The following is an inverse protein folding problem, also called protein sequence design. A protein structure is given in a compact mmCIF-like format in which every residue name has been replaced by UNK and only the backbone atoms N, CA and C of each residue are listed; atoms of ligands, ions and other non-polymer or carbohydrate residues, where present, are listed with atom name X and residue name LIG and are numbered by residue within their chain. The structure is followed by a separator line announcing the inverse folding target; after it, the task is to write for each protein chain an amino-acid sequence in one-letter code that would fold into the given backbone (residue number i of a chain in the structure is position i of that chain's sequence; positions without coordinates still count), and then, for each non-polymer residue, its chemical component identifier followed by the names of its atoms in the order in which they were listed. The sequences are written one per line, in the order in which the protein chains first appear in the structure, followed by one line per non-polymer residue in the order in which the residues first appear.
data_IF_806128056613
#
_entry.id   IF_806128056613
#
_cell.length_a   1.000
_cell.length_b   1.000
_cell.length_c   1.000
_cell.angle_alpha   90.00
_cell.angle_beta   90.00
_cell.angle_gamma   90.00
#
_symmetry.space_group_name_H-M   'P 1'
#
loop_
_entity.id
_entity.type
_entity.pdbx_description
1 polymer ?
#
# COMPACT_ATOMS: atom_id res chain seq x y z
N UNK A 1 26.83 -61.28 5.09
CA UNK A 1 26.75 -59.79 5.30
C UNK A 1 26.23 -58.65 4.48
N UNK A 2 26.88 -58.88 3.17
CA UNK A 2 26.03 -57.81 2.00
C UNK A 2 24.15 -57.83 1.65
N UNK A 3 23.42 -58.18 2.35
CA UNK A 3 22.21 -58.29 2.25
C UNK A 3 21.84 -57.03 3.02
N UNK A 4 22.46 -57.01 4.41
CA UNK A 4 21.61 -56.12 5.19
C UNK A 4 22.26 -54.54 4.74
N UNK A 5 23.18 -54.40 4.26
CA UNK A 5 23.78 -53.36 3.79
C UNK A 5 22.41 -52.61 2.43
N UNK A 6 22.60 -52.97 1.18
CA UNK A 6 21.56 -52.54 0.28
C UNK A 6 20.14 -52.41 0.93
N UNK A 7 19.12 -52.89 2.11
CA UNK A 7 18.27 -52.54 2.50
C UNK A 7 18.54 -50.70 2.99
N UNK A 8 19.55 -51.04 3.80
CA UNK A 8 20.08 -49.63 4.79
C UNK A 8 19.84 -48.36 3.37
N UNK A 9 20.79 -48.46 2.99
CA UNK A 9 21.04 -47.13 1.94
C UNK A 9 19.90 -47.09 0.45
N UNK A 10 19.06 -47.93 0.89
CA UNK A 10 17.93 -47.74 -0.26
C UNK A 10 17.06 -47.23 0.46
N UNK A 11 16.80 -47.20 2.03
CA UNK A 11 15.87 -46.74 2.76
C UNK A 11 16.17 -45.48 3.29
N UNK A 12 17.44 -45.09 3.39
CA UNK A 12 18.38 -43.72 3.38
C UNK A 12 17.94 -42.93 2.36
N UNK A 13 17.93 -43.54 0.93
CA UNK A 13 17.97 -42.82 -0.59
C UNK A 13 16.43 -42.11 -0.68
N UNK A 14 15.18 -43.27 -0.57
CA UNK A 14 14.17 -43.02 -0.27
C UNK A 14 13.51 -41.79 0.96
N UNK A 15 13.83 -42.09 1.87
CA UNK A 15 13.84 -41.07 2.75
C UNK A 15 14.40 -39.31 2.45
N UNK A 16 16.06 -39.29 1.83
CA UNK A 16 15.81 -38.07 0.95
C UNK A 16 15.40 -37.34 -0.09
N UNK A 17 15.00 -38.79 -0.84
CA UNK A 17 14.18 -37.82 -1.73
C UNK A 17 12.50 -37.48 -1.37
N UNK A 18 12.07 -38.37 -0.72
CA UNK A 18 10.65 -37.99 -0.35
C UNK A 18 10.98 -36.18 0.66
N UNK A 19 12.24 -36.26 1.60
CA UNK A 19 12.01 -35.21 2.12
C UNK A 19 12.32 -33.93 1.16
N UNK A 20 13.15 -34.01 0.13
CA UNK A 20 13.40 -33.12 -0.80
C UNK A 20 12.11 -32.99 -1.53
N UNK A 21 11.38 -34.12 -1.87
CA UNK A 21 10.33 -33.74 -2.48
C UNK A 21 8.72 -33.23 -1.75
N UNK A 22 9.06 -33.42 -0.76
CA UNK A 22 8.23 -32.82 0.51
C UNK A 22 8.39 -31.20 0.65
N UNK A 23 9.86 -30.86 0.39
CA UNK A 23 10.72 -29.69 1.00
C UNK A 23 10.05 -28.95 -0.66
N UNK A 24 10.26 -29.35 -2.03
CA UNK A 24 10.44 -28.63 -3.22
C UNK A 24 8.45 -28.32 -3.17
N UNK A 25 7.82 -29.74 -2.94
CA UNK A 25 6.13 -29.67 -2.96
C UNK A 25 5.62 -28.69 -2.19
N UNK A 26 5.90 -28.25 -0.99
CA UNK A 26 5.52 -27.54 0.05
C UNK A 26 5.89 -25.89 -0.21
N UNK A 27 7.21 -25.89 -0.98
CA UNK A 27 7.65 -24.13 -1.51
C UNK A 27 6.70 -24.29 -2.92
N UNK A 28 6.65 -24.95 -3.45
CA UNK A 28 5.92 -25.03 -5.15
C UNK A 28 4.85 -24.48 -4.43
N UNK A 29 4.00 -25.22 -3.60
CA UNK A 29 2.53 -24.55 -2.86
C UNK A 29 2.62 -23.55 -2.21
N UNK A 30 3.41 -23.27 -1.57
CA UNK A 30 3.52 -21.54 -0.90
C UNK A 30 3.84 -20.36 -2.01
N UNK A 31 4.28 -20.82 -3.13
CA UNK A 31 4.71 -19.44 -3.74
C UNK A 31 3.49 -19.43 -5.17
N UNK A 32 2.70 -20.08 -5.12
CA UNK A 32 1.16 -19.78 -6.18
C UNK A 32 0.25 -18.55 -5.25
N UNK A 33 0.05 -19.33 -4.19
CA UNK A 33 -0.88 -18.61 -2.86
C UNK A 33 -0.18 -17.30 -2.52
N UNK A 34 1.05 -16.48 -2.51
CA UNK A 34 1.56 -15.30 -1.79
C UNK A 34 1.55 -14.30 -2.95
N UNK A 35 0.58 -13.21 -2.19
CA UNK A 35 0.81 -12.12 -2.99
C UNK A 35 1.97 -11.15 -2.68
N UNK A 36 2.68 -9.99 -3.17
CA UNK A 36 3.88 -8.97 -3.13
C UNK A 36 3.39 -7.97 -3.72
N UNK A 37 3.33 -7.04 -3.00
CA UNK A 37 3.28 -5.23 -3.44
C UNK A 37 3.87 -4.49 -2.99
N UNK A 38 3.83 -3.33 -3.59
CA UNK A 38 5.15 -1.87 -2.94
C UNK A 38 3.56 -1.19 -2.92
N UNK A 39 3.77 -0.23 -1.28
CA UNK A 39 2.81 0.36 -0.93
C UNK A 39 3.69 1.53 -0.41
N UNK A 40 3.26 2.67 -1.55
CA UNK A 40 3.90 3.84 -1.74
C UNK A 40 2.40 5.14 -1.25
N UNK A 41 3.21 5.79 -0.78
CA UNK A 41 1.81 7.42 -0.07
C UNK A 41 2.78 8.60 -0.08
N UNK A 42 2.26 9.43 -0.50
CA UNK A 42 2.38 10.51 -0.08
C UNK A 42 4.28 11.23 -0.78
N UNK A 43 3.82 11.16 -2.20
CA UNK A 43 5.50 10.63 -3.01
C UNK A 43 5.52 12.28 -2.91
N UNK A 44 4.84 13.53 -2.92
CA UNK A 44 4.49 15.22 -3.35
C UNK A 44 5.70 15.56 -4.32
N UNK A 45 5.73 14.86 -5.51
CA UNK A 45 6.52 15.36 -6.77
C UNK A 45 6.61 17.06 -6.73
N UNK A 46 7.49 17.44 -6.66
CA UNK A 46 7.37 19.23 -6.71
C UNK A 46 8.63 19.51 -7.53
N UNK A 47 7.81 20.95 -8.02
CA UNK A 47 9.40 21.54 -8.59
C UNK A 47 9.93 22.64 -7.88
N UNK A 48 9.55 22.98 -6.98
CA UNK A 48 10.20 23.42 -5.77
C UNK A 48 11.90 23.50 -5.07
N UNK A 49 11.93 24.69 -4.87
CA UNK A 49 13.33 24.79 -4.44
C UNK A 49 13.13 24.63 -2.91
N UNK A 50 12.64 24.88 -2.50
CA UNK A 50 12.63 25.33 -0.98
C UNK A 50 11.85 24.69 -0.28
N UNK A 51 12.16 24.02 0.62
CA UNK A 51 11.38 22.82 1.74
C UNK A 51 10.38 23.30 2.53
N UNK A 52 9.50 23.05 3.19
CA UNK A 52 8.82 23.30 4.56
C UNK A 52 9.04 22.65 5.62
N UNK A 53 8.57 22.78 7.10
CA UNK A 53 8.69 22.47 7.91
C UNK A 53 8.57 21.08 7.98
N UNK A 54 8.42 20.18 7.52
CA UNK A 54 8.59 18.77 7.42
C UNK A 54 8.64 18.17 6.15
N UNK A 55 8.23 18.55 5.18
CA UNK A 55 8.53 18.16 3.50
C UNK A 55 9.72 18.69 2.75
N UNK A 56 10.91 17.87 2.58
CA UNK A 56 11.99 18.32 1.62
C UNK A 56 11.44 18.03 0.19
N UNK A 57 10.52 19.26 -0.22
CA UNK A 57 10.07 19.27 -1.34
C UNK A 57 11.03 19.52 -2.47
N UNK A 58 12.26 19.80 -2.18
CA UNK A 58 13.10 20.48 -3.56
C UNK A 58 13.93 18.73 -3.71
N UNK A 59 13.80 17.93 -3.01
CA UNK A 59 14.84 16.47 -3.22
C UNK A 59 13.32 15.58 -3.86
N UNK A 60 11.99 15.85 -3.88
CA UNK A 60 10.98 15.07 -4.40
C UNK A 60 11.33 14.23 -5.36
N UNK A 61 11.90 14.72 -6.11
CA UNK A 61 12.82 14.20 -7.56
C UNK A 61 13.77 13.17 -7.49
N UNK A 62 14.83 13.00 -6.40
CA UNK A 62 15.54 12.16 -6.15
C UNK A 62 14.91 11.39 -5.44
N UNK A 63 14.33 11.41 -4.24
CA UNK A 63 13.52 10.54 -3.64
C UNK A 63 12.80 9.56 -4.07
N UNK A 64 12.17 10.02 -5.33
CA UNK A 64 11.45 9.12 -6.00
C UNK A 64 11.60 8.50 -7.22
N UNK A 65 13.11 8.73 -7.81
CA UNK A 65 13.96 7.85 -8.37
C UNK A 65 14.83 6.87 -7.71
N UNK A 66 15.17 7.06 -6.29
CA UNK A 66 15.53 5.76 -5.08
C UNK A 66 14.46 5.17 -4.85
N UNK A 67 13.57 5.63 -4.72
CA UNK A 67 12.40 4.51 -4.29
C UNK A 67 11.74 3.75 -5.49
N UNK A 68 11.65 4.34 -6.96
CA UNK A 68 11.26 3.73 -8.05
C UNK A 68 12.15 2.26 -7.85
N UNK A 69 13.99 2.74 -8.31
CA UNK A 69 14.99 1.33 -8.17
C UNK A 69 15.03 0.75 -6.90
N UNK A 70 14.55 1.35 -5.70
CA UNK A 70 15.04 0.28 -4.81
C UNK A 70 13.33 -0.69 -5.01
N UNK A 71 12.61 -0.32 -5.56
CA UNK A 71 10.90 -1.59 -5.93
C UNK A 71 11.21 -2.44 -6.91
N UNK A 72 12.32 -1.53 -7.80
CA UNK A 72 12.32 -2.66 -9.13
C UNK A 72 13.79 -3.81 -8.79
N UNK A 73 14.55 -3.44 -7.49
CA UNK A 73 15.30 -4.29 -7.65
C UNK A 73 15.00 -5.30 -6.59
N UNK A 74 13.11 -5.56 -5.62
CA UNK A 74 12.63 -5.94 -5.40
C UNK A 74 12.05 -7.20 -6.28
N UNK A 75 12.39 -9.22 -6.59
CA UNK A 75 11.97 -10.04 -7.39
C UNK A 75 10.54 -9.69 -6.77
N UNK A 76 9.39 -10.47 -7.78
CA UNK A 76 8.35 -10.67 -8.06
C UNK A 76 7.25 -9.73 -7.36
N UNK A 77 7.68 -8.71 -7.63
CA UNK A 77 6.54 -7.72 -7.25
C UNK A 77 5.62 -8.11 -8.12
N UNK A 78 3.85 -8.64 -7.61
CA UNK A 78 2.91 -8.15 -8.16
C UNK A 78 1.98 -7.02 -8.81
N UNK A 79 2.19 -6.06 -8.19
CA UNK A 79 1.79 -4.09 -7.91
C UNK A 79 2.54 -3.64 -7.26
N UNK A 80 2.28 -2.26 -7.69
CA UNK A 80 2.29 -1.23 -6.97
C UNK A 80 1.14 -0.34 -6.39
N UNK A 81 1.03 0.19 -5.19
CA UNK A 81 0.24 1.13 -5.19
C UNK A 81 0.30 2.19 -4.42
N UNK A 82 0.20 3.41 -4.58
CA UNK A 82 0.01 4.64 -4.25
C UNK A 82 -1.34 5.44 -3.94
N UNK A 83 -1.19 5.64 -2.23
CA UNK A 83 -2.48 6.27 -1.53
C UNK A 83 -2.27 7.37 -1.50
N UNK A 84 -2.28 7.88 -2.91
CA UNK A 84 -2.57 9.59 -2.95
C UNK A 84 -1.48 10.70 -2.77
N UNK A 85 -1.57 11.59 -2.95
CA UNK A 85 -0.82 12.78 -2.72
C UNK A 85 0.51 12.49 -3.82
N UNK A 86 0.39 11.92 -4.73
CA UNK A 86 1.23 12.04 -5.76
C UNK A 86 2.51 12.63 -6.30
N UNK A 87 1.80 14.23 -6.81
CA UNK A 87 2.15 15.49 -6.81
C UNK A 87 1.37 16.63 -5.66
N UNK A 88 2.77 17.33 -5.31
CA UNK A 88 2.71 18.54 -4.62
C UNK A 88 1.07 19.25 -4.38
N UNK A 89 1.02 19.41 -5.55
CA UNK A 89 0.04 20.07 -6.32
C UNK A 89 -0.25 19.81 -7.95
N UNK A 90 -1.93 19.91 -7.74
CA UNK A 90 -2.58 19.40 -8.91
C UNK A 90 -2.36 20.04 -10.26
N UNK A 91 -1.40 19.52 -11.18
CA UNK A 91 -0.67 20.33 -12.04
C UNK A 91 -0.69 18.90 -13.42
N UNK A 92 -0.89 19.85 -14.25
CA UNK A 92 -0.50 18.89 -15.41
C UNK A 92 0.67 17.93 -15.69
N UNK A 93 2.09 19.37 -15.45
CA UNK A 93 3.28 19.13 -15.80
C UNK A 93 4.24 18.13 -14.70
N UNK A 94 3.53 18.35 -13.54
CA UNK A 94 4.12 17.50 -12.38
C UNK A 94 3.40 15.97 -11.98
N UNK A 95 2.03 16.05 -12.99
CA UNK A 95 1.41 14.58 -12.84
C UNK A 95 1.78 13.73 -14.12
N UNK A 96 2.05 14.51 -15.30
CA UNK A 96 3.14 13.63 -16.11
C UNK A 96 4.50 13.20 -15.79
N UNK A 97 5.47 14.32 -15.29
CA UNK A 97 6.35 13.78 -14.65
C UNK A 97 6.14 12.43 -13.50
N UNK A 98 5.46 12.62 -13.09
CA UNK A 98 5.19 11.67 -11.66
C UNK A 98 4.28 10.34 -12.83
N UNK A 99 3.71 10.15 -13.45
CA UNK A 99 3.35 9.46 -14.58
C UNK A 99 4.55 8.54 -15.36
N UNK A 100 5.09 9.51 -15.82
CA UNK A 100 6.59 9.30 -16.32
C UNK A 100 7.55 8.33 -15.32
N UNK A 101 7.81 8.63 -14.50
CA UNK A 101 8.48 7.81 -13.24
C UNK A 101 8.09 6.89 -13.10
N UNK A 102 6.15 7.18 -12.81
CA UNK A 102 5.63 5.45 -12.35
C UNK A 102 5.86 4.48 -13.12
N UNK A 103 6.13 5.05 -14.26
CA UNK A 103 6.24 4.15 -15.81
C UNK A 103 7.38 3.81 -15.36
N UNK A 104 8.38 3.69 -14.88
CA UNK A 104 9.69 2.72 -15.00
C UNK A 104 9.25 2.03 -14.25
N UNK A 105 8.18 1.63 -12.99
CA UNK A 105 8.32 0.37 -12.06
C UNK A 105 7.93 -0.99 -13.59
N UNK A 106 8.73 -1.88 -13.40
CA UNK A 106 8.52 -3.16 -13.65
C UNK A 106 7.52 -4.04 -13.53
N UNK A 107 6.77 -3.63 -12.49
CA UNK A 107 5.46 -4.28 -11.70
C UNK A 107 4.48 -2.99 -12.18
N UNK A 108 2.74 -3.34 -12.48
CA UNK A 108 1.77 -2.60 -12.91
C UNK A 108 1.55 -1.95 -11.41
N UNK A 109 1.46 -0.96 -11.74
CA UNK A 109 0.94 0.12 -10.64
C UNK A 109 -0.47 0.89 -10.80
N UNK A 110 -0.85 0.81 -9.67
CA UNK A 110 -2.49 1.64 -9.33
C UNK A 110 -2.32 3.29 -8.29
N UNK A 111 -3.50 3.84 -8.50
CA UNK A 111 -3.75 5.12 -7.61
C UNK A 111 -5.08 5.09 -7.05
N UNK A 112 -4.91 5.32 -5.67
CA UNK A 112 -6.29 6.33 -5.11
C UNK A 112 -5.74 7.64 -4.91
N UNK A 113 -6.64 8.35 -5.09
CA UNK A 113 -6.33 9.97 -5.06
C UNK A 113 -6.42 10.74 -3.55
N UNK A 114 -5.05 11.36 -3.25
CA UNK A 114 -5.12 12.38 -2.16
C UNK A 114 -5.55 13.40 -2.09
N UNK A 115 -5.66 13.68 -0.81
CA UNK A 115 -6.24 15.75 -1.20
C UNK A 115 -5.43 16.91 -2.03
N UNK A 116 -4.22 16.30 -1.73
CA UNK A 116 -3.54 17.31 -2.62
C UNK A 116 -3.45 17.18 -4.61
N UNK A 117 -4.10 15.93 -4.93
CA UNK A 117 -3.74 15.29 -6.00
C UNK A 117 -5.56 16.19 -7.00
N UNK A 118 -6.51 16.76 -5.92
CA UNK A 118 -7.87 16.58 -6.08
C UNK A 118 -8.12 18.40 -5.04
N UNK A 119 -7.25 18.79 -5.12
CA UNK A 119 -7.41 20.64 -4.47
C UNK A 119 -8.32 21.64 -5.18
N UNK A 120 -9.34 22.10 -4.27
CA UNK A 120 -10.11 23.23 -5.01
C UNK A 120 -9.29 24.33 -5.11
N UNK A 121 -9.98 25.37 -6.41
CA UNK A 121 -9.57 26.20 -6.82
C UNK A 121 -8.09 25.93 -8.17
N UNK A 122 -8.09 25.02 -8.04
CA UNK A 122 -7.21 24.74 -9.11
C UNK A 122 -7.90 24.08 -11.13
N UNK A 123 -7.19 24.57 -11.68
CA UNK A 123 -7.59 24.39 -13.62
C UNK A 123 -7.43 22.98 -13.70
N UNK A 124 -6.80 22.25 -12.81
CA UNK A 124 -6.76 20.40 -13.54
C UNK A 124 -6.96 20.31 -12.44
N UNK A 125 -8.63 19.88 -12.67
CA UNK A 125 -9.81 19.07 -11.83
C UNK A 125 -9.47 17.93 -11.89
N UNK A 126 -10.18 17.22 -10.32
CA UNK A 126 -10.28 16.01 -9.92
C UNK A 126 -10.49 14.68 -11.65
N UNK A 127 -11.33 15.05 -12.12
CA UNK A 127 -11.71 14.52 -13.43
C UNK A 127 -10.60 14.20 -14.49
N UNK A 128 -10.15 15.43 -14.66
CA UNK A 128 -9.10 15.54 -15.83
C UNK A 128 -7.82 14.78 -15.07
N UNK A 129 -7.55 15.10 -13.99
CA UNK A 129 -6.24 14.43 -13.46
C UNK A 129 -6.93 13.21 -13.10
N UNK A 130 -7.66 12.23 -13.20
CA UNK A 130 -7.90 10.88 -13.03
C UNK A 130 -7.96 10.39 -14.81
N UNK A 131 -8.52 11.01 -15.58
CA UNK A 131 -8.35 10.69 -17.35
C UNK A 131 -7.04 10.17 -17.36
N UNK A 132 -6.28 11.55 -16.91
CA UNK A 132 -4.49 11.79 -17.46
C UNK A 132 -3.92 10.67 -17.29
N UNK A 133 -3.92 10.07 -15.80
CA UNK A 133 -4.08 8.90 -15.17
C UNK A 133 -4.08 7.68 -15.85
N UNK A 134 -5.50 7.36 -16.51
CA UNK A 134 -5.70 6.63 -16.88
C UNK A 134 -5.28 6.27 -18.50
N UNK A 135 -5.10 7.63 -18.91
CA UNK A 135 -4.52 7.77 -20.12
C UNK A 135 -2.48 6.95 -20.43
N UNK A 136 -2.29 7.48 -19.51
CA UNK A 136 -0.44 7.02 -18.95
C UNK A 136 -0.83 6.05 -17.93
N UNK A 137 -1.40 5.05 -17.81
CA UNK A 137 -1.21 3.73 -16.75
C UNK A 137 -2.72 2.93 -17.52
N UNK A 138 -2.31 1.83 -18.14
CA UNK A 138 -3.34 1.06 -18.94
C UNK A 138 -3.30 -0.11 -17.76
N UNK A 139 -2.71 -0.32 -16.30
CA UNK A 139 -3.13 -1.16 -15.34
C UNK A 139 -4.62 -0.54 -14.77
N UNK A 140 -5.08 0.63 -14.93
CA UNK A 140 -6.32 1.11 -13.93
C UNK A 140 -7.62 1.46 -15.53
N UNK A 141 -8.29 0.19 -15.20
CA UNK A 141 -9.65 0.10 -16.46
C UNK A 141 -10.89 0.54 -15.47
N UNK A 142 -10.65 1.42 -14.37
CA UNK A 142 -12.11 2.00 -14.17
C UNK A 142 -12.55 3.21 -14.97
N UNK A 143 -13.82 3.48 -15.04
CA UNK A 143 -14.06 4.97 -15.14
C UNK A 143 -14.49 5.83 -13.61
N UNK A 144 -14.24 5.38 -12.70
CA UNK A 144 -14.41 6.43 -11.84
C UNK A 144 -12.83 6.14 -10.76
N UNK A 145 -12.91 7.05 -9.99
CA UNK A 145 -11.64 6.86 -9.21
C UNK A 145 -11.69 5.78 -7.91
N UNK A 146 -12.39 5.33 -7.58
CA UNK A 146 -12.65 4.46 -7.39
C UNK A 146 -13.26 2.98 -7.57
N UNK A 147 -12.18 1.65 -7.25
CA UNK A 147 -12.34 0.46 -8.49
C UNK A 147 -12.09 -0.23 -7.55
N UNK A 148 -12.00 -2.10 -8.15
CA UNK A 148 -11.28 -3.12 -7.15
C UNK A 148 -11.02 -3.59 -8.93
N UNK A 149 -9.90 -4.85 -8.44
CA UNK A 149 -9.13 -5.80 -9.35
C UNK A 149 -8.85 -7.05 -8.63
N UNK A 150 -9.03 -8.24 -9.19
CA UNK A 150 -8.13 -9.59 -9.11
C UNK A 150 -6.47 -9.43 -8.87
N UNK A 151 -5.79 -9.21 -8.11
CA UNK A 151 -4.18 -9.05 -8.66
C UNK A 151 -3.51 -10.47 -9.06
N UNK A 152 -4.40 -11.30 -7.98
CA UNK A 152 -4.20 -12.92 -8.05
C UNK A 152 -5.15 -13.63 -6.96
N UNK A 153 -5.28 -14.93 -7.66
CA UNK A 153 -6.47 -15.84 -7.02
C UNK A 153 -6.35 -15.85 -5.62
N UNK A 154 -7.49 -15.53 -4.73
CA UNK A 154 -7.16 -15.35 -3.23
C UNK A 154 -7.22 -14.26 -2.80
N UNK A 155 -6.94 -12.98 -3.42
CA UNK A 155 -7.18 -11.69 -2.70
C UNK A 155 -7.88 -11.12 -4.05
N UNK A 156 -8.86 -9.47 -3.74
CA UNK A 156 -9.11 -8.81 -4.32
C UNK A 156 -8.58 -7.13 -3.79
N UNK A 157 -7.87 -6.33 -4.34
CA UNK A 157 -7.65 -5.10 -4.14
C UNK A 157 -8.89 -4.26 -4.27
N UNK A 158 -9.24 -3.52 -3.62
CA UNK A 158 -10.35 -2.26 -3.45
C UNK A 158 -9.82 -0.89 -3.26
N UNK A 159 -10.15 -0.31 -4.39
CA UNK A 159 -9.12 1.04 -3.92
C UNK A 159 -10.52 2.24 -3.70
N UNK A 160 -10.42 3.29 -2.81
CA UNK A 160 -11.21 4.00 -2.31
C UNK A 160 -11.03 5.58 -2.75
N UNK A 161 -12.19 6.55 -2.49
CA UNK A 161 -11.39 8.08 -2.80
C UNK A 161 -12.43 8.00 -1.95
N UNK A 162 -11.52 8.90 -0.56
CA UNK A 162 -12.47 9.85 0.16
C UNK A 162 -11.79 11.27 -0.06
N UNK A 163 -11.51 11.91 -1.15
CA UNK A 163 -11.07 13.00 -1.09
C UNK A 163 -12.26 14.24 -1.57
N UNK A 164 -12.52 14.85 -0.88
CA UNK A 164 -13.24 16.12 -0.80
C UNK A 164 -12.73 17.19 -1.80
N UNK A 165 -13.08 17.34 -3.46
CA UNK A 165 -13.08 18.57 -4.13
C UNK A 165 -14.33 19.93 -4.11
N UNK A 166 -14.88 19.46 -3.58
CA UNK A 166 -15.96 20.77 -3.30
C UNK A 166 -15.86 21.90 -2.17
N UNK A 167 -14.83 21.52 -1.06
CA UNK A 167 -14.68 22.53 -0.29
C UNK A 167 -13.02 22.42 -0.09
N UNK A 168 -12.15 23.55 0.42
CA UNK A 168 -11.09 23.40 0.87
C UNK A 168 -11.05 23.05 2.09
N UNK A 169 -10.16 21.40 2.07
CA UNK A 169 -10.45 20.88 3.23
C UNK A 169 -8.97 19.67 2.91
N UNK A 170 -8.47 18.86 4.10
CA UNK A 170 -7.66 18.09 4.40
C UNK A 170 -7.90 17.00 4.82
N UNK A 171 -9.60 17.10 5.23
CA UNK A 171 -10.34 15.89 5.64
C UNK A 171 -10.54 14.95 4.57
N UNK A 172 -11.15 13.49 4.78
CA UNK A 172 -11.73 12.85 4.17
C UNK A 172 -12.98 12.41 4.43
N UNK A 173 -13.64 12.10 2.89
CA UNK A 173 -14.99 11.44 3.30
C UNK A 173 -15.36 10.66 2.68
N UNK A 174 -15.89 9.69 2.58
CA UNK A 174 -16.66 8.85 1.73
C UNK A 174 -17.97 8.74 1.27
N UNK A 175 -17.89 9.11 -0.51
CA UNK A 175 -19.54 9.23 -0.56
C UNK A 175 -20.58 7.85 0.20
N UNK A 176 -22.40 8.11 0.72
CA UNK A 176 -22.85 7.21 0.57
C UNK A 176 -22.63 6.04 -0.44
N UNK A 177 -22.94 6.13 -1.46
CA UNK A 177 -22.61 5.42 -3.03
C UNK A 177 -21.60 4.76 -3.14
N UNK A 178 -20.24 5.11 -2.65
CA UNK A 178 -18.96 4.28 -2.68
C UNK A 178 -19.19 3.26 -0.92
N UNK A 179 -19.73 3.53 0.06
CA UNK A 179 -20.11 2.79 0.91
C UNK A 179 -20.47 1.83 0.92
N UNK A 180 -21.99 1.95 -0.60
CA UNK A 180 -22.53 0.71 -0.83
C UNK A 180 -21.99 -0.03 -1.76
N UNK A 181 -21.26 0.86 -2.34
CA UNK A 181 -20.06 -0.17 -3.33
C UNK A 181 -19.51 -0.90 -2.73
N UNK A 182 -18.66 -0.41 -1.88
CA UNK A 182 -17.85 -1.01 -0.83
C UNK A 182 -18.71 -2.37 -0.47
N UNK A 183 -19.87 -2.08 0.25
CA UNK A 183 -20.57 -3.36 0.75
C UNK A 183 -20.70 -4.54 0.12
N UNK A 184 -20.89 -3.99 -1.50
CA UNK A 184 -20.74 -4.92 -1.88
C UNK A 184 -19.81 -6.10 -2.48
N UNK A 185 -18.51 -5.15 -2.66
CA UNK A 185 -17.14 -5.55 -3.14
C UNK A 185 -16.62 -7.04 -1.95
N UNK A 186 -17.27 -6.49 -0.61
CA UNK A 186 -16.78 -7.25 0.95
C UNK A 186 -17.61 -8.21 0.53
N UNK A 187 -18.83 -8.40 0.22
CA UNK A 187 -19.41 -9.61 -0.03
C UNK A 187 -19.18 -10.62 -0.87
N UNK A 188 -18.79 -9.55 -2.34
CA UNK A 188 -18.21 -10.53 -3.53
C UNK A 188 -17.08 -11.33 -2.90
N UNK A 189 -15.90 -10.84 -2.38
CA UNK A 189 -14.66 -11.02 -1.70
C UNK A 189 -14.83 -11.98 -0.91
N UNK A 190 -15.81 -12.63 0.15
CA UNK A 190 -16.36 -13.20 0.66
C UNK A 190 -16.62 -14.81 -0.12
N UNK A 191 -17.94 -14.17 -0.66
CA UNK A 191 -18.42 -15.73 -1.69
C UNK A 191 -17.60 -16.13 -2.19
N UNK A 192 -16.29 -15.33 -2.85
CA UNK A 192 -15.30 -15.70 -3.48
C UNK A 192 -13.64 -16.08 -3.18
N UNK A 193 -13.60 -16.14 -1.21
CA UNK A 193 -13.04 -16.77 -0.37
C UNK A 193 -11.98 -15.77 -0.97
N UNK A 194 -11.90 -14.91 -0.65
CA UNK A 194 -10.53 -13.75 -1.20
C UNK A 194 -10.12 -12.78 -0.17
N UNK A 195 -8.98 -12.37 0.16
CA UNK A 195 -8.43 -11.63 1.13
C UNK A 195 -9.03 -9.85 0.82
N UNK A 196 -10.09 -9.21 1.21
CA UNK A 196 -9.88 -7.61 0.58
C UNK A 196 -8.78 -7.26 1.44
N UNK A 197 -7.95 -6.29 0.64
CA UNK A 197 -7.10 -5.36 0.70
C UNK A 197 -7.71 -4.06 0.10
N UNK A 198 -7.94 -2.67 0.76
CA UNK A 198 -8.24 -1.81 1.17
C UNK A 198 -7.07 -0.50 0.57
N UNK A 199 -7.30 0.13 -0.09
CA UNK A 199 -6.37 0.99 -0.41
C UNK A 199 -6.84 2.40 -0.22
N UNK A 200 -6.95 3.58 0.08
CA UNK A 200 -7.53 4.90 0.54
C UNK A 200 -6.20 5.74 0.73
N UNK A 201 -6.51 6.78 0.50
CA UNK A 201 -5.48 7.99 1.33
C UNK A 201 -5.78 8.24 2.34
N UNK A 202 -6.75 8.66 3.44
CA UNK A 202 -7.65 8.81 4.45
C UNK A 202 -7.18 7.50 5.36
N UNK A 203 -6.93 8.10 6.44
CA UNK A 203 -6.65 6.09 7.42
C UNK A 203 -7.89 6.71 8.21
N UNK A 204 -8.62 5.17 8.36
CA UNK A 204 -9.50 4.69 9.17
C UNK A 204 -9.68 4.79 10.56
N UNK A 205 -7.80 4.51 11.06
CA UNK A 205 -7.36 4.34 11.80
C UNK A 205 -5.92 5.70 12.30
N UNK A 206 -6.46 6.34 12.88
CA UNK A 206 -5.12 8.04 12.55
C UNK A 206 -4.23 7.67 13.63
N UNK A 207 -2.96 7.32 13.03
CA UNK A 207 -1.92 7.58 13.66
C UNK A 207 -1.61 8.22 15.05
N UNK A 208 -2.15 9.51 14.86
CA UNK A 208 -2.08 10.23 15.89
C UNK A 208 -3.43 11.02 15.96
N UNK A 209 -3.86 12.01 16.86
CA UNK A 209 -5.41 12.75 16.80
C UNK A 209 -5.17 13.67 16.07
N UNK A 210 -6.24 14.47 14.81
CA UNK A 210 -5.70 15.64 14.35
C UNK A 210 -7.45 15.85 13.72
N UNK A 211 -7.49 17.02 13.85
CA UNK A 211 -8.71 17.70 13.64
C UNK A 211 -9.30 17.82 11.91
N UNK A 212 -7.97 17.93 11.45
CA UNK A 212 -7.75 18.92 9.83
C UNK A 212 -7.36 17.25 8.71
N UNK A 213 -6.81 16.55 9.38
CA UNK A 213 -6.22 15.38 8.71
C UNK A 213 -7.32 14.36 8.80
N UNK A 214 -8.95 13.77 9.35
CA UNK A 214 -9.16 13.27 9.32
C UNK A 214 -10.30 11.95 8.21
N UNK A 215 -10.83 11.09 8.23
CA UNK A 215 -11.74 10.73 8.06
C UNK A 215 -12.92 10.82 8.52
N UNK A 216 -13.70 12.47 8.12
CA UNK A 216 -15.07 12.71 8.80
C UNK A 216 -16.24 11.51 9.02
N UNK A 217 -16.53 10.52 8.20
CA UNK A 217 -17.37 9.89 8.42
C UNK A 217 -16.98 7.94 8.48
N UNK A 218 -15.69 8.10 9.48
CA UNK A 218 -14.69 6.87 9.70
C UNK A 218 -15.91 5.98 10.50
N UNK A 219 -16.88 6.17 11.29
CA UNK A 219 -17.64 4.86 11.83
C UNK A 219 -18.46 4.45 11.12
N UNK A 220 -18.62 5.18 10.38
CA UNK A 220 -19.87 4.57 8.74
C UNK A 220 -19.15 3.97 8.38
N UNK A 221 -18.03 3.78 7.73
CA UNK A 221 -16.50 2.98 6.83
C UNK A 221 -16.49 2.17 7.79
N UNK A 222 -16.15 2.02 9.06
CA UNK A 222 -16.01 1.27 9.93
C UNK A 222 -17.45 0.29 9.99
N UNK A 223 -18.65 0.35 10.25
CA UNK A 223 -19.29 -0.35 10.18
C UNK A 223 -19.27 -1.25 9.26
N UNK A 224 -19.49 -0.65 7.73
CA UNK A 224 -19.21 -1.62 6.77
C UNK A 224 -18.53 -2.49 6.79
N UNK A 225 -17.84 -2.60 7.25
CA UNK A 225 -16.18 -3.37 7.33
C UNK A 225 -16.82 -4.84 8.27
N UNK A 226 -17.29 -4.01 9.42
CA UNK A 226 -17.88 -5.10 10.69
C UNK A 226 -19.12 -5.90 10.09
N UNK A 227 -19.59 -5.76 9.17
CA UNK A 227 -20.49 -6.55 8.67
C UNK A 227 -20.07 -7.86 8.41
N UNK A 228 -18.85 -7.53 7.66
CA UNK A 228 -18.13 -8.92 6.96
C UNK A 228 -16.73 -9.23 8.15
N UNK A 229 -17.83 -10.50 8.04
CA UNK A 229 -16.81 -10.91 9.69
C UNK A 229 -15.51 -12.22 8.83
N UNK A 230 -14.63 -11.40 8.22
CA UNK A 230 -13.68 -11.68 6.96
C UNK A 230 -12.06 -11.42 7.38
N UNK A 231 -11.47 -11.55 7.69
CA UNK A 231 -9.63 -10.89 7.34
C UNK A 231 -9.85 -9.81 6.42
N UNK A 232 -9.46 -8.60 6.89
CA UNK A 232 -9.86 -7.18 6.16
C UNK A 232 -8.75 -6.67 6.28
N UNK A 233 -7.59 -5.84 5.20
CA UNK A 233 -6.71 -5.14 5.68
C UNK A 233 -6.74 -3.46 4.81
N UNK A 234 -6.74 -2.71 5.87
CA UNK A 234 -6.53 -0.85 5.32
C UNK A 234 -5.58 -0.21 5.23
N UNK A 235 -5.01 0.21 4.07
CA UNK A 235 -3.62 0.88 4.04
C UNK A 235 -3.87 2.22 3.22
N UNK A 236 -3.28 2.95 4.02
CA UNK A 236 -3.32 4.15 4.13
C UNK A 236 -2.04 5.27 4.12
N UNK A 237 -2.20 6.74 3.67
CA UNK A 237 -1.34 7.47 3.73
C UNK A 237 -1.82 8.45 4.61
N UNK A 238 -1.16 9.76 3.99
CA UNK A 238 -1.82 11.34 4.53
C UNK A 238 -0.87 12.22 6.15
N UNK A 239 -1.18 10.86 7.03
CA UNK A 239 0.02 11.05 8.34
C UNK A 239 1.21 11.57 8.12
N UNK A 240 1.76 11.06 7.28
CA UNK A 240 3.32 10.83 6.60
C UNK A 240 3.70 10.00 7.44
N UNK A 241 3.01 8.99 8.35
CA UNK A 241 3.95 8.45 9.47
C UNK A 241 2.94 6.90 9.30
N UNK A 242 4.24 6.26 9.90
CA UNK A 242 4.15 4.41 9.71
C UNK A 242 3.63 4.28 11.41
N UNK A 243 2.29 3.24 10.87
CA UNK A 243 1.28 2.90 11.67
C UNK A 243 1.21 0.87 11.53
N UNK A 244 1.02 0.23 11.66
CA UNK A 244 0.27 -0.76 12.20
C UNK A 244 -0.41 -1.35 12.76
N UNK A 245 -1.75 -1.55 13.02
CA UNK A 245 -2.85 -1.50 14.18
C UNK A 245 -3.78 -3.03 13.55
N UNK A 246 -3.73 -3.70 14.44
CA UNK A 246 -5.38 -4.49 14.33
C UNK A 246 -5.75 -4.99 15.10
N UNK A 247 -7.27 -4.44 14.71
CA UNK A 247 -8.59 -4.40 15.25
C UNK A 247 -9.57 -5.71 14.87
N UNK A 248 -9.82 -6.48 15.81
CA UNK A 248 -10.30 -7.67 15.31
C UNK A 248 -9.60 -8.29 14.72
N UNK A 249 -10.85 -8.31 13.45
CA UNK A 249 -10.04 -8.94 11.58
C UNK A 249 -10.01 -8.53 11.33
N UNK A 250 -9.41 -6.65 11.35
CA UNK A 250 -9.54 -5.59 10.71
C UNK A 250 -8.10 -5.07 10.66
N UNK A 251 -6.85 -5.33 10.09
CA UNK A 251 -5.67 -4.44 10.18
C UNK A 251 -5.42 -3.44 9.65
N UNK A 252 -5.02 -1.83 9.85
CA UNK A 252 -4.71 -0.89 9.62
C UNK A 252 -3.40 -0.96 9.45
N UNK A 253 -2.84 -0.23 8.34
CA UNK A 253 -1.82 -0.33 8.13
C UNK A 253 -1.05 1.38 7.26
N UNK A 254 -0.64 2.38 7.83
CA UNK A 254 0.27 3.53 7.52
C UNK A 254 0.61 3.69 7.31
N UNK A 255 1.32 4.43 6.10
CA UNK A 255 2.71 4.37 4.95
C UNK A 255 2.75 5.47 5.35
N UNK A 256 4.36 5.72 5.21
CA UNK A 256 4.75 6.95 5.65
C UNK A 256 5.24 8.00 4.44
N UNK A 257 5.25 9.14 4.22
CA UNK A 257 5.40 9.92 3.52
C UNK A 257 7.01 10.01 2.64
N UNK A 258 7.22 9.80 1.24
CA UNK A 258 8.30 9.66 1.09
C UNK A 258 9.56 11.10 0.94
N UNK A 259 8.64 12.82 1.32
CA UNK A 259 9.37 13.55 1.28
C UNK A 259 9.55 14.02 2.87
N UNK A 260 8.95 13.25 4.06
CA UNK A 260 8.63 13.85 5.32
C UNK A 260 9.92 12.24 5.91
N UNK A 261 10.13 12.88 6.88
CA UNK A 261 10.65 11.45 7.71
C UNK A 261 9.93 10.76 7.96
N UNK A 262 10.26 9.35 7.88
CA UNK A 262 11.19 8.96 7.46
C UNK A 262 11.86 8.62 6.25
N UNK A 263 11.16 9.32 4.86
CA UNK A 263 11.26 8.65 3.74
C UNK A 263 11.34 7.69 2.91
N UNK A 264 9.99 6.84 3.84
CA UNK A 264 10.36 5.06 3.36
C UNK A 264 9.03 5.11 2.86
N UNK A 265 9.06 3.77 2.11
CA UNK A 265 7.84 2.90 1.81
C UNK A 265 7.52 1.25 2.32
N UNK A 266 6.80 0.74 2.07
CA UNK A 266 6.62 -1.36 2.20
C UNK A 266 6.64 -1.86 1.13
N UNK A 267 7.26 -2.73 1.71
CA UNK A 267 7.11 -4.01 0.54
C UNK A 267 6.25 -5.59 1.73
N UNK A 268 4.92 -5.48 1.31
CA UNK A 268 3.99 -6.03 1.47
C UNK A 268 4.15 -7.54 0.64
N UNK A 269 4.34 -8.81 1.93
CA UNK A 269 3.82 -10.15 1.18
C UNK A 269 2.43 -10.92 2.61
N UNK A 270 1.99 -11.21 1.53
CA UNK A 270 0.41 -11.49 1.87
C UNK A 270 0.34 -13.19 1.61
N UNK A 271 0.23 -13.65 2.81
CA UNK A 271 -0.02 -15.27 2.53
C UNK A 271 -1.71 -15.74 2.84
N UNK A 272 -2.34 -16.11 1.90
CA UNK A 272 -3.78 -16.07 2.01
C UNK A 272 -3.69 -17.57 2.63
N UNK A 273 -3.98 -18.28 3.83
CA UNK A 273 -3.41 -19.59 4.50
C UNK A 273 -4.94 -20.06 4.64
N UNK A 274 -5.49 -21.77 4.75
CA UNK A 274 -6.64 -22.38 4.89
C UNK A 274 -7.51 -21.75 6.32
N UNK A 275 -6.22 -21.16 7.40
CA UNK A 275 -7.04 -20.55 8.59
C UNK A 275 -6.54 -19.55 8.87
N UNK A 276 -5.64 -18.37 8.18
CA UNK A 276 -5.28 -17.43 8.58
C UNK A 276 -4.92 -16.72 7.47
N UNK A 277 -4.65 -15.33 8.07
CA UNK A 277 -4.01 -14.41 6.99
C UNK A 277 -2.60 -13.66 7.08
N UNK A 278 -1.36 -14.05 6.72
CA UNK A 278 -0.39 -13.66 7.33
C UNK A 278 0.40 -12.40 6.82
N UNK A 279 0.39 -11.26 7.09
CA UNK A 279 1.10 -10.04 6.42
C UNK A 279 2.46 -10.24 6.87
N UNK A 280 3.52 -10.45 6.06
CA UNK A 280 4.65 -9.76 6.23
C UNK A 280 4.92 -8.22 5.87
N UNK A 281 5.27 -7.03 6.38
CA UNK A 281 6.05 -6.21 6.54
C UNK A 281 7.30 -5.61 6.13
N UNK A 282 8.09 -5.33 4.89
CA UNK A 282 9.50 -4.95 4.83
C UNK A 282 9.95 -3.25 4.96
N UNK A 283 9.81 -2.91 5.53
CA UNK A 283 10.06 -0.98 5.80
C UNK A 283 11.36 -0.66 5.00
N UNK A 284 10.98 0.08 4.10
CA UNK A 284 12.27 0.52 3.18
C UNK A 284 12.62 2.16 3.30
N UNK A 285 13.61 2.25 4.03
CA UNK A 285 13.98 3.84 4.05
C UNK A 285 14.69 4.18 2.86
N UNK A 286 14.80 5.20 2.11
CA UNK A 286 15.43 5.55 1.32
C UNK A 286 16.77 5.58 1.83
N UNK A 287 17.92 5.20 0.54
CA UNK A 287 19.18 4.96 0.42
C UNK A 287 19.79 6.36 0.34
N UNK A 288 19.05 7.36 -0.21
CA UNK A 288 20.08 8.56 0.06
C UNK A 288 19.64 9.33 1.49
N UNK A 289 21.06 8.94 2.50
CA UNK A 289 20.97 8.96 3.54
C UNK A 289 20.85 10.98 4.41
N UNK A 290 21.80 11.46 3.15
CA UNK A 290 21.82 12.84 3.54
C UNK A 290 20.75 13.53 3.56
N UNK A 291 19.54 13.42 2.39
CA UNK A 291 18.52 13.96 1.81
C UNK A 291 17.37 13.65 4.01
N UNK A 292 17.70 11.95 3.93
CA UNK A 292 16.70 12.18 5.58
C UNK A 292 17.22 12.30 6.64
N UNK A 293 18.51 13.07 6.63
CA UNK A 293 19.12 13.03 8.11
C UNK A 293 18.25 14.91 7.33
N UNK A 294 18.52 15.60 6.92
CA UNK A 294 17.68 16.98 6.30
C UNK A 294 16.45 16.77 7.09
N UNK A 295 15.51 15.97 6.41
CA UNK A 295 14.15 15.73 6.36
C UNK A 295 14.16 15.20 7.72
N UNK A 296 14.45 14.71 8.88
CA UNK A 296 14.71 14.58 10.41
C UNK A 296 15.01 15.68 11.05
N UNK A 297 15.51 16.65 10.81
CA UNK A 297 15.90 17.77 11.10
C UNK A 297 15.00 19.16 11.57
N UNK A 298 14.52 18.61 9.80
CA UNK A 298 13.47 19.82 9.12
C UNK A 298 11.84 18.73 10.25
N UNK A 299 11.24 17.70 10.45
CA UNK A 299 10.41 17.16 11.09
C UNK A 299 10.44 17.38 12.61
N UNK A 300 9.83 18.35 12.68
CA UNK A 300 9.30 18.21 14.64
C UNK A 300 8.76 16.77 14.94
N UNK A 301 8.75 15.99 16.52
CA UNK A 301 8.89 15.08 16.06
C UNK A 301 8.67 13.46 15.69
N UNK A 302 10.13 13.71 14.99
CA UNK A 302 10.44 13.01 13.85
C UNK A 302 9.96 10.98 14.45
N UNK A 303 10.20 11.23 15.66
CA UNK A 303 9.87 9.46 15.92
C UNK A 303 8.30 9.23 15.72
N UNK A 304 7.71 10.20 16.44
CA UNK A 304 5.98 9.76 15.42
C UNK A 304 5.82 9.65 14.88
N UNK A 305 6.29 10.14 13.65
CA UNK A 305 6.34 9.85 12.24
C UNK A 305 6.74 8.78 11.64
N UNK A 306 7.93 8.01 11.94
CA UNK A 306 8.27 6.85 12.28
C UNK A 306 7.87 5.90 13.01
N UNK A 307 7.31 5.75 13.81
CA UNK A 307 6.77 5.06 14.53
C UNK A 307 7.59 3.89 15.34
N UNK A 308 6.85 3.30 15.80
CA UNK A 308 7.63 2.09 16.64
C UNK A 308 8.32 0.72 16.01
N UNK A 309 8.91 -0.03 16.23
CA UNK A 309 9.64 -0.93 15.58
C UNK A 309 8.55 -2.22 15.25
N UNK A 310 7.41 -1.80 15.74
CA UNK A 310 6.46 -3.03 15.16
C UNK A 310 5.64 -2.17 14.06
N UNK A 311 5.26 -1.35 14.19
CA UNK A 311 4.67 -0.19 13.14
C UNK A 311 5.81 -0.31 11.92
N UNK A 312 6.72 -0.65 11.84
CA UNK A 312 7.73 -0.59 10.86
C UNK A 312 8.06 -2.26 9.79
N UNK A 313 8.29 -3.05 10.83
CA UNK A 313 8.81 -4.56 10.23
C UNK A 313 7.70 -5.36 11.27
N UNK A 314 7.65 -6.29 10.81
CA UNK A 314 7.04 -7.53 11.16
C UNK A 314 6.18 -8.47 10.68
N UNK A 315 5.66 -9.27 11.77
CA UNK A 315 4.33 -10.24 10.82
C UNK A 315 3.35 -9.90 11.53
N UNK A 316 2.36 -9.88 10.76
CA UNK A 316 0.93 -9.97 11.96
C UNK A 316 -0.14 -11.08 10.93
N UNK A 317 -0.51 -11.48 12.05
CA UNK A 317 -1.91 -12.41 11.32
C UNK A 317 -3.27 -11.99 11.90
N UNK A 318 -4.04 -12.34 11.37
CA UNK A 318 -5.58 -12.55 11.11
C UNK A 318 -6.15 -13.71 10.74
N UNK A 319 -7.13 -14.13 11.82
CA UNK A 319 -7.20 -15.22 11.43
C UNK A 319 -8.83 -15.51 10.91
N UNK A 320 -9.38 -16.50 10.53
CA UNK A 320 -10.34 -16.92 9.00
C UNK A 320 -11.65 -17.20 10.35
#
# INVERSE_FOLDING_TARGET
MAKKKKSFISRVVYWSLFSIFVYFGVNALSYADTLKFAHISDVHLSDKTIDTSYKVLSHSKELFEDEVNQINSVPHIDFVIVTGDLADKPQKPLLEEACDRMNKLKAPWYFAFGNHDAAVGTSFKKDKYFDYIKKRNKSIKSETPYYSFVPKKGYRVIVLDATVDTRITANGELPKEQLEWLDCQLADAQKSNQVPLIFLHHPLHEPFPSFHHRLINAEEFKAVLNKHKIPIAVFSGHYHAARIYKEGHILHVSTPSLVTYPCAFRIVTVNNLKHQVVFNFDFRETNLKDIQKKAKLLTFSSGTYKGEDSDRNGIVILEK
#
